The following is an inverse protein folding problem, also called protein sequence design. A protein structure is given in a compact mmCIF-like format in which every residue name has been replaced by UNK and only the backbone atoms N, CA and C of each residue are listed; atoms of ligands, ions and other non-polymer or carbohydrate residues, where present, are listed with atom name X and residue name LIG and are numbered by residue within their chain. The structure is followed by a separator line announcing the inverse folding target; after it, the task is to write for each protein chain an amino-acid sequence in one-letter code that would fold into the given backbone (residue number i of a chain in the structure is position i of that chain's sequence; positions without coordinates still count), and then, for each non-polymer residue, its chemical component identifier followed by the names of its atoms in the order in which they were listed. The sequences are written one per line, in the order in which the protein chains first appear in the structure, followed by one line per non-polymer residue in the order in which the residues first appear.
data_IF_885290898202
#
_entry.id   IF_885290898202
#
_cell.length_a   1.000
_cell.length_b   1.000
_cell.length_c   1.000
_cell.angle_alpha   90.00
_cell.angle_beta   90.00
_cell.angle_gamma   90.00
#
_symmetry.space_group_name_H-M   'P 1'
#
loop_
_entity.id
_entity.type
_entity.pdbx_description
1 polymer ?
#
# COMPACT_ATOMS: atom_id res chain seq x y z
N UNK A 1 38.07 16.39 3.03
CA UNK A 1 38.20 15.57 1.99
C UNK A 1 36.87 14.49 2.88
N UNK A 2 36.29 14.49 3.63
CA UNK A 2 35.64 13.68 4.69
C UNK A 2 34.32 13.91 4.26
N UNK A 3 33.67 14.58 3.24
CA UNK A 3 31.79 15.28 2.76
C UNK A 3 31.28 13.57 1.79
N UNK A 4 31.65 12.56 1.06
CA UNK A 4 30.97 12.03 0.57
C UNK A 4 30.86 10.93 0.92
N UNK A 5 31.02 10.47 2.63
CA UNK A 5 30.70 8.97 3.09
C UNK A 5 29.41 8.79 3.48
N UNK A 6 28.42 9.84 3.40
CA UNK A 6 27.25 10.08 4.37
C UNK A 6 26.02 10.00 3.25
N UNK A 7 26.44 10.15 2.01
CA UNK A 7 25.95 10.70 0.49
C UNK A 7 24.94 9.08 0.45
N UNK A 8 25.58 7.93 0.78
CA UNK A 8 24.84 6.16 0.15
C UNK A 8 24.14 6.04 1.01
N UNK A 9 23.95 6.58 2.38
CA UNK A 9 22.72 6.09 3.66
C UNK A 9 21.41 6.60 3.00
N UNK A 10 21.08 7.72 2.41
CA UNK A 10 19.72 8.69 2.20
C UNK A 10 19.38 8.14 0.46
N UNK A 11 19.45 6.82 0.13
CA UNK A 11 18.33 6.30 -0.79
C UNK A 11 17.09 6.57 -0.39
N UNK A 12 16.14 7.93 -0.59
CA UNK A 12 15.11 8.25 0.03
C UNK A 12 14.59 6.92 -0.70
N UNK A 13 13.77 6.19 -0.66
CA UNK A 13 12.71 5.23 -1.31
C UNK A 13 11.38 6.28 -1.33
N UNK A 14 11.64 5.75 -3.13
CA UNK A 14 10.32 6.72 -3.66
C UNK A 14 8.86 6.22 -2.83
N UNK A 15 8.27 7.21 -2.36
CA UNK A 15 6.34 6.95 -1.86
C UNK A 15 6.01 5.82 -2.81
N UNK A 16 5.62 4.86 -2.43
CA UNK A 16 4.91 3.48 -2.96
C UNK A 16 3.77 4.08 -3.15
N UNK A 17 3.20 3.59 -4.81
CA UNK A 17 1.70 4.04 -5.19
C UNK A 17 0.87 3.60 -4.43
N UNK A 18 -0.25 4.04 -4.23
CA UNK A 18 -1.27 3.42 -3.84
C UNK A 18 -1.61 1.83 -3.90
N UNK A 19 -1.63 1.29 -5.25
CA UNK A 19 -1.62 -0.07 -5.47
C UNK A 19 -0.29 -1.21 -4.80
N UNK A 20 0.99 0.02 -4.51
CA UNK A 20 1.82 -0.97 -4.29
C UNK A 20 2.16 -0.69 -2.60
N UNK A 21 1.83 -0.08 -2.10
CA UNK A 21 1.19 -0.08 -0.78
C UNK A 21 0.05 -1.10 -0.02
N UNK A 22 -1.15 -1.19 -1.22
CA UNK A 22 -2.13 -2.22 -0.95
C UNK A 22 -1.40 -3.60 -0.85
N UNK A 23 -0.78 -3.78 -1.91
CA UNK A 23 -0.16 -5.49 -2.30
C UNK A 23 0.90 -5.57 -1.28
N UNK A 24 1.59 -4.36 -0.42
CA UNK A 24 2.53 -4.91 0.44
C UNK A 24 2.01 -5.02 1.59
N UNK A 25 0.32 -4.74 2.27
CA UNK A 25 -0.52 -4.87 3.31
C UNK A 25 -1.04 -6.05 2.85
N UNK A 26 -1.93 -6.59 2.23
CA UNK A 26 -2.24 -7.53 2.07
C UNK A 26 -0.91 -9.12 2.28
N UNK A 27 0.02 -9.06 1.15
CA UNK A 27 1.46 -10.04 1.64
C UNK A 27 1.51 -9.70 2.94
N UNK A 28 1.78 -8.99 3.44
CA UNK A 28 2.10 -9.06 5.16
C UNK A 28 0.59 -9.90 5.83
N UNK A 29 -0.22 -9.37 5.47
CA UNK A 29 -1.33 -9.84 6.53
C UNK A 29 -1.54 -11.53 5.93
N UNK A 30 -1.48 -12.18 4.96
CA UNK A 30 -1.55 -13.14 4.01
C UNK A 30 -0.05 -14.54 4.68
N UNK A 31 0.81 -13.65 5.52
CA UNK A 31 1.84 -14.12 5.99
C UNK A 31 1.75 -14.13 7.35
N UNK A 32 0.75 -13.93 7.75
CA UNK A 32 0.30 -13.66 9.50
C UNK A 32 0.20 -12.82 10.01
N UNK A 33 1.13 -11.40 9.24
CA UNK A 33 0.94 -10.13 9.82
C UNK A 33 -0.11 -9.75 10.88
N UNK A 34 -0.28 -9.10 11.50
CA UNK A 34 -1.66 -8.33 12.28
C UNK A 34 -1.62 -6.72 12.02
N UNK A 35 -2.69 -5.94 11.03
CA UNK A 35 -1.89 -4.58 11.44
C UNK A 35 -2.62 -3.61 12.67
N UNK A 36 -1.59 -3.05 12.79
CA UNK A 36 -2.01 -2.73 14.19
C UNK A 36 -2.57 -0.91 14.00
N UNK A 37 -2.98 -0.67 13.03
CA UNK A 37 -3.27 0.52 12.64
C UNK A 37 -4.65 0.63 11.71
N UNK A 38 -5.56 0.21 11.56
CA UNK A 38 -6.97 0.45 10.90
C UNK A 38 -6.98 1.34 10.47
N UNK A 39 -6.86 2.53 11.05
CA UNK A 39 -7.18 4.20 9.87
C UNK A 39 -5.90 3.87 8.72
N UNK A 40 -4.67 3.68 8.79
CA UNK A 40 -3.51 3.43 7.28
C UNK A 40 -4.38 2.37 6.97
N UNK A 41 -5.24 1.29 7.30
CA UNK A 41 -5.91 0.66 5.90
C UNK A 41 -7.03 0.95 5.19
N UNK A 42 -7.59 2.02 6.17
CA UNK A 42 -8.64 2.86 5.27
C UNK A 42 -8.11 3.74 4.87
N UNK A 43 -6.82 4.57 4.93
CA UNK A 43 -6.39 5.29 3.88
C UNK A 43 -5.96 5.01 3.17
N UNK A 44 -5.12 3.28 2.62
CA UNK A 44 -4.90 2.84 1.79
C UNK A 44 -6.33 2.54 0.82
N UNK A 45 -7.29 1.99 1.24
CA UNK A 45 -7.94 1.77 0.83
C UNK A 45 -9.10 3.07 -0.08
N UNK A 46 -9.00 4.02 0.81
CA UNK A 46 -9.27 5.38 -0.23
C UNK A 46 -8.57 6.00 -1.13
N UNK A 47 -7.00 5.64 -0.92
CA UNK A 47 -5.95 6.02 -2.19
C UNK A 47 -6.36 5.14 -3.22
N UNK A 48 -6.61 3.66 -3.28
CA UNK A 48 -7.66 3.00 -4.42
C UNK A 48 -8.52 3.62 -4.90
N UNK A 49 -9.07 4.59 -4.55
CA UNK A 49 -10.74 5.04 -4.93
C UNK A 49 -12.07 4.01 -4.58
N UNK A 50 -11.64 3.22 -3.27
CA UNK A 50 -12.69 2.80 -2.00
C UNK A 50 -13.47 4.02 -1.71
N UNK A 51 -14.49 3.54 -1.54
CA UNK A 51 -15.09 3.85 -0.14
C UNK A 51 -15.57 3.01 1.02
N UNK A 52 -14.94 3.87 2.36
CA UNK A 52 -14.76 3.09 3.05
C UNK A 52 -15.25 3.47 4.27
N UNK A 53 -16.38 3.47 5.40
CA UNK A 53 -16.72 3.84 6.36
C UNK A 53 -15.38 3.77 7.80
N UNK A 54 -15.65 5.01 8.53
CA UNK A 54 -14.40 4.95 9.55
C UNK A 54 -14.36 3.83 10.45
N UNK A 55 -15.94 3.26 10.53
CA UNK A 55 -16.18 2.32 11.75
C UNK A 55 -16.62 1.37 11.00
N UNK A 56 -16.16 0.91 10.05
CA UNK A 56 -16.19 -0.51 8.59
C UNK A 56 -15.23 -1.40 9.52
N UNK A 57 -15.63 -2.58 9.29
CA UNK A 57 -15.22 -4.08 10.20
C UNK A 57 -13.62 -3.84 9.41
N UNK A 58 -12.48 -4.41 10.23
CA UNK A 58 -11.22 -4.36 9.28
C UNK A 58 -11.31 -5.49 8.35
N UNK A 59 -11.67 -6.60 8.59
CA UNK A 59 -12.01 -7.75 7.59
C UNK A 59 -12.41 -7.26 6.27
N UNK A 60 -14.19 -6.41 6.74
CA UNK A 60 -14.56 -6.22 5.40
C UNK A 60 -13.81 -4.88 4.41
N UNK A 61 -12.73 -4.45 4.78
CA UNK A 61 -12.11 -3.16 4.33
C UNK A 61 -10.68 -4.49 3.56
N UNK A 62 -10.23 -5.08 4.44
CA UNK A 62 -9.47 -6.20 3.61
C UNK A 62 -9.55 -7.15 2.53
N UNK A 63 -10.89 -7.48 2.66
CA UNK A 63 -11.62 -7.74 1.71
C UNK A 63 -11.73 -7.29 0.55
N UNK A 64 -12.07 -5.73 0.56
CA UNK A 64 -12.53 -5.02 -0.62
C UNK A 64 -11.01 -4.68 -1.42
N UNK A 65 -10.38 -4.84 -0.41
CA UNK A 65 -8.17 -4.04 -1.06
C UNK A 65 -8.61 -5.43 -1.45
N UNK A 66 -8.36 -6.67 -1.18
CA UNK A 66 -7.90 -7.74 -1.74
C UNK A 66 -8.90 -8.03 -3.68
N UNK A 67 -10.37 -7.35 -3.65
CA UNK A 67 -10.62 -7.39 -4.91
C UNK A 67 -10.32 -6.37 -5.56
N UNK A 68 -10.53 -4.81 -5.40
CA UNK A 68 -9.62 -4.12 -5.95
C UNK A 68 -7.88 -4.29 -6.61
N UNK A 69 -7.70 -5.33 -5.62
CA UNK A 69 -6.12 -5.36 -6.02
C UNK A 69 -6.51 -6.79 -7.70
N UNK A 70 -7.27 -7.65 -7.31
CA UNK A 70 -7.41 -8.40 -8.24
C UNK A 70 -8.06 -8.07 -9.97
N UNK A 71 -8.83 -6.24 -9.65
CA UNK A 71 -8.83 -5.81 -11.22
C UNK A 71 -8.02 -5.45 -11.57
N UNK A 72 -7.16 -4.51 -10.66
CA UNK A 72 -5.90 -3.71 -11.10
C UNK A 72 -5.51 -4.51 -11.81
N UNK A 73 -4.94 -5.72 -11.54
CA UNK A 73 -4.07 -6.96 -12.28
C UNK A 73 -4.51 -7.27 -13.68
N UNK A 74 -5.66 -7.28 -13.50
CA UNK A 74 -6.53 -7.12 -14.94
C UNK A 74 -5.83 -5.85 -15.91
N UNK A 75 -5.49 -4.77 -15.52
CA UNK A 75 -5.25 -3.64 -16.85
C UNK A 75 -3.55 -3.39 -16.22
N UNK A 76 -2.46 -3.76 -17.40
CA UNK A 76 -1.45 -3.72 -16.70
C UNK A 76 -1.19 -1.73 -16.84
N UNK A 77 -1.78 -1.15 -17.30
CA UNK A 77 -1.49 0.39 -17.54
C UNK A 77 -0.73 1.21 -16.31
N UNK A 78 -0.11 0.99 -15.39
CA UNK A 78 0.02 1.47 -14.32
C UNK A 78 1.35 1.33 -14.02
N UNK A 79 2.37 0.91 -14.79
CA UNK A 79 3.75 0.59 -14.00
C UNK A 79 4.83 1.59 -15.19
N UNK A 80 4.11 2.68 -15.96
CA UNK A 80 5.24 2.98 -16.87
C UNK A 80 5.99 4.82 -15.76
N UNK A 81 6.78 4.77 -15.19
CA UNK A 81 7.22 6.08 -14.64
C UNK A 81 7.44 7.41 -16.01
N UNK A 82 6.73 8.03 -15.39
CA UNK A 82 7.13 9.46 -16.25
C UNK A 82 8.31 10.18 -16.19
#
# INVERSE_FOLDING_TARGET
MLSRLIQLLTRRKRPLSAPQQAAQLIAAIDAGGIPLNPARINDIARQLGLEVSRRAPLEDTIARIRAALVYLDQCPEQSAPK
#
